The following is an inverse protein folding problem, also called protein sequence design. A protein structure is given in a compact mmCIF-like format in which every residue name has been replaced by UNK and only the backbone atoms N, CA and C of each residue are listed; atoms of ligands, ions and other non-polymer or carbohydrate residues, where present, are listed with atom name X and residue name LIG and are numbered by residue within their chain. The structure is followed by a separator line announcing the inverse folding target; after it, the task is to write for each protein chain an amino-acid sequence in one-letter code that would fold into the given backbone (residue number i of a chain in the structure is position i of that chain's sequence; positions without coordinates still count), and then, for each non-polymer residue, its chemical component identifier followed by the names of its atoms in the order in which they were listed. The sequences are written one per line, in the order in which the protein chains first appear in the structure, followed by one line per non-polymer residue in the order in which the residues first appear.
data_IF_626520970299
#
_entry.id   IF_626520970299
#
_cell.length_a   1.000
_cell.length_b   1.000
_cell.length_c   1.000
_cell.angle_alpha   90.00
_cell.angle_beta   90.00
_cell.angle_gamma   90.00
#
_symmetry.space_group_name_H-M   'P 1'
#
loop_
_entity.id
_entity.type
_entity.pdbx_description
1 polymer ?
#
# COMPACT_ATOMS: atom_id res chain seq x y z
N UNK A 1 -6.68 3.17 -24.56
CA UNK A 1 -6.95 4.40 -23.30
C UNK A 1 -5.94 5.24 -23.26
N UNK A 2 -5.96 6.39 -22.98
CA UNK A 2 -5.22 7.32 -22.44
C UNK A 2 -4.78 7.26 -21.07
N UNK A 3 -3.67 6.15 -20.44
CA UNK A 3 -3.60 6.03 -19.27
C UNK A 3 -3.58 7.14 -18.59
N UNK A 4 -4.69 7.52 -17.67
CA UNK A 4 -4.54 8.48 -16.44
C UNK A 4 -3.31 8.42 -15.79
N UNK A 5 -2.51 9.84 -15.65
CA UNK A 5 -1.57 9.80 -14.88
C UNK A 5 -2.32 9.96 -13.47
N UNK A 6 -1.48 9.49 -12.30
CA UNK A 6 -2.10 9.96 -10.97
C UNK A 6 -2.53 11.61 -10.54
N UNK A 7 -1.49 12.38 -11.48
CA UNK A 7 -2.21 13.78 -11.48
C UNK A 7 -3.51 14.37 -12.26
N UNK A 8 -4.00 13.02 -12.71
CA UNK A 8 -5.11 13.79 -13.77
C UNK A 8 -6.18 12.77 -12.60
N UNK A 9 -6.01 11.76 -12.13
CA UNK A 9 -6.83 11.42 -10.91
C UNK A 9 -6.71 12.21 -9.53
N UNK A 10 -5.98 12.90 -9.21
CA UNK A 10 -6.28 14.21 -8.41
C UNK A 10 -7.28 15.29 -8.60
N UNK A 11 -7.63 15.25 -10.08
CA UNK A 11 -8.35 16.49 -10.53
C UNK A 11 -10.09 15.76 -10.30
N UNK A 12 -9.93 14.62 -9.72
CA UNK A 12 -11.33 14.08 -9.38
C UNK A 12 -11.77 14.20 -7.83
N UNK A 13 -10.55 14.49 -7.29
CA UNK A 13 -10.58 15.07 -5.61
C UNK A 13 -11.43 16.82 -5.41
N UNK A 14 -12.11 17.08 -4.60
CA UNK A 14 -13.24 17.84 -4.67
C UNK A 14 -11.65 18.67 -3.63
N UNK A 15 -12.14 20.07 -3.51
CA UNK A 15 -11.60 20.97 -3.03
C UNK A 15 -12.15 20.74 -1.77
N UNK A 16 -11.77 20.37 -0.26
CA UNK A 16 -12.31 20.44 0.88
C UNK A 16 -12.66 22.18 1.82
N UNK A 17 -11.76 23.05 1.14
CA UNK A 17 -11.83 24.14 1.64
C UNK A 17 -12.39 25.16 1.43
N UNK A 18 -12.48 25.59 2.05
CA UNK A 18 -13.84 27.38 2.56
C UNK A 18 -13.10 27.83 1.17
N UNK A 19 -14.05 28.63 0.04
CA UNK A 19 -13.04 29.89 -0.81
C UNK A 19 -12.66 30.49 -0.42
N UNK A 20 -13.04 31.37 0.53
CA UNK A 20 -12.45 32.59 1.55
C UNK A 20 -11.07 32.02 1.82
N UNK A 21 -9.86 32.85 1.01
CA UNK A 21 -8.92 32.37 1.55
C UNK A 21 -7.63 31.41 0.91
N UNK A 22 -8.32 30.97 -0.35
CA UNK A 22 -7.90 30.08 -0.95
C UNK A 22 -6.81 30.61 -1.72
N UNK A 23 -5.51 30.41 -1.75
CA UNK A 23 -4.38 31.17 -2.10
C UNK A 23 -3.73 30.45 -3.56
N UNK A 24 -3.34 29.02 -3.27
CA UNK A 24 -2.77 27.83 -4.37
C UNK A 24 -4.07 27.25 -4.25
N UNK A 25 -3.90 26.88 -6.03
CA UNK A 25 -5.01 25.41 -6.07
C UNK A 25 -4.57 24.33 -5.43
N UNK A 26 -5.50 23.27 -5.22
CA UNK A 26 -5.64 22.12 -4.27
C UNK A 26 -5.29 21.24 -4.90
N UNK A 27 -5.04 20.69 -5.95
CA UNK A 27 -4.72 19.97 -6.66
C UNK A 27 -3.12 19.69 -6.95
N UNK A 28 -2.75 21.04 -7.16
CA UNK A 28 -1.38 21.55 -7.71
C UNK A 28 -0.41 21.29 -6.07
N UNK A 29 -1.07 21.45 -4.71
CA UNK A 29 -0.73 21.10 -3.82
C UNK A 29 -0.16 19.66 -3.60
N UNK A 30 -1.62 18.85 -3.98
CA UNK A 30 -1.32 17.33 -3.76
C UNK A 30 -0.61 17.09 -4.55
N UNK A 31 -0.17 17.49 -5.76
CA UNK A 31 1.33 17.02 -6.96
C UNK A 31 2.17 17.18 -6.89
N UNK A 32 2.75 18.51 -5.60
CA UNK A 32 3.62 19.42 -5.31
C UNK A 32 3.79 17.89 -4.10
N UNK A 33 3.15 17.70 -2.88
CA UNK A 33 3.62 16.80 -2.03
C UNK A 33 3.89 15.62 -2.84
N UNK A 34 2.96 14.77 -3.61
CA UNK A 34 3.35 13.56 -4.18
C UNK A 34 5.38 13.70 -4.94
N UNK A 35 5.19 14.75 -5.68
CA UNK A 35 6.75 15.31 -5.98
C UNK A 35 7.77 14.82 -5.12
N UNK A 36 7.57 15.58 -3.82
CA UNK A 36 8.22 15.56 -2.70
C UNK A 36 8.45 14.16 -2.03
N UNK A 37 7.52 13.47 -1.80
CA UNK A 37 7.35 12.36 -1.54
C UNK A 37 8.32 11.11 -3.15
N UNK A 38 8.05 11.29 -3.97
CA UNK A 38 9.01 10.64 -4.77
C UNK A 38 10.62 11.06 -4.55
N UNK A 39 10.58 12.38 -4.34
CA UNK A 39 11.98 13.09 -3.70
C UNK A 39 12.13 12.36 -2.39
N UNK A 40 11.57 11.04 -2.06
CA UNK A 40 11.98 10.98 -0.07
C UNK A 40 12.06 11.76 0.77
N UNK A 41 11.13 12.98 0.80
CA UNK A 41 11.04 14.17 1.94
C UNK A 41 9.58 14.02 2.49
N UNK A 42 10.36 13.86 3.76
CA UNK A 42 9.01 13.57 4.54
C UNK A 42 8.30 14.48 5.63
N UNK A 43 9.24 15.27 5.55
CA UNK A 43 8.62 16.75 5.99
C UNK A 43 8.32 17.70 5.26
N UNK A 44 7.20 18.96 5.84
CA UNK A 44 6.75 19.71 4.76
C UNK A 44 7.52 20.83 4.41
N UNK A 45 8.42 20.68 5.28
CA UNK A 45 9.08 22.20 5.39
C UNK A 45 10.55 22.20 4.47
N UNK A 46 10.77 20.57 4.11
CA UNK A 46 11.70 20.54 2.98
C UNK A 46 11.31 19.99 1.65
N UNK A 47 9.86 19.90 1.58
CA UNK A 47 9.35 19.86 0.49
C UNK A 47 9.24 20.80 0.06
N UNK A 48 8.49 22.42 0.91
CA UNK A 48 8.79 23.85 0.17
C UNK A 48 10.65 24.50 -0.15
N UNK A 49 11.48 23.65 0.60
CA UNK A 49 12.67 24.19 0.68
C UNK A 49 12.86 23.62 -1.49
N UNK A 50 12.64 22.22 -1.13
CA UNK A 50 13.12 22.04 -2.52
C UNK A 50 12.13 22.82 -3.96
N UNK A 51 10.89 22.98 -3.34
CA UNK A 51 9.49 23.53 -3.88
C UNK A 51 10.62 25.12 -4.44
N UNK A 52 11.42 25.66 -3.87
CA UNK A 52 11.99 27.19 -4.05
C UNK A 52 12.76 27.30 -4.57
N UNK A 53 13.61 25.90 -4.46
CA UNK A 53 14.88 26.19 -5.75
C UNK A 53 14.75 25.98 -6.66
N UNK A 54 13.85 24.78 -6.45
CA UNK A 54 13.04 24.32 -8.61
C UNK A 54 12.31 25.27 -8.67
N UNK A 55 11.24 26.66 -8.12
CA UNK A 55 10.11 26.42 -8.54
C UNK A 55 9.75 26.83 -10.16
N UNK A 56 10.86 27.58 -10.80
CA UNK A 56 11.15 28.19 -12.25
C UNK A 56 10.52 26.66 -12.79
N UNK A 57 10.81 25.76 -12.57
CA UNK A 57 10.20 24.09 -13.31
C UNK A 57 8.82 23.84 -12.89
N UNK A 58 8.45 23.95 -11.62
CA UNK A 58 7.36 23.04 -10.70
C UNK A 58 6.14 24.15 -10.77
N UNK A 59 6.48 25.00 -11.06
CA UNK A 59 5.57 25.88 -10.43
C UNK A 59 4.30 25.75 -11.50
N UNK A 60 4.63 26.13 -13.35
CA UNK A 60 3.66 25.73 -14.38
C UNK A 60 3.16 24.47 -14.40
N UNK A 61 4.30 23.23 -14.38
CA UNK A 61 4.08 21.77 -14.45
C UNK A 61 3.15 21.36 -13.44
N UNK A 62 3.09 22.10 -12.48
CA UNK A 62 2.01 21.34 -11.31
C UNK A 62 0.74 22.39 -10.87
N UNK A 63 0.63 23.36 -11.92
CA UNK A 63 -0.62 24.11 -12.05
C UNK A 63 -0.98 25.51 -10.95
N UNK A 64 0.58 26.03 -10.90
CA UNK A 64 0.68 27.00 -9.63
C UNK A 64 0.85 28.44 -10.22
N UNK A 65 0.00 29.09 -9.86
CA UNK A 65 -0.84 30.53 -10.88
C UNK A 65 0.90 31.43 -10.06
N UNK A 66 0.58 31.14 -8.94
CA UNK A 66 1.71 31.97 -7.61
C UNK A 66 2.91 32.34 -8.09
N UNK A 67 3.67 33.19 -7.89
CA UNK A 67 5.15 33.64 -7.70
C UNK A 67 5.96 32.76 -7.16
N UNK A 68 5.42 32.51 -6.09
CA UNK A 68 5.94 31.56 -4.48
C UNK A 68 5.28 30.29 -4.65
N UNK A 69 5.93 28.99 -3.70
CA UNK A 69 5.26 28.46 -3.33
C UNK A 69 4.53 28.03 -2.31
N UNK A 70 3.00 27.40 -2.15
CA UNK A 70 2.57 27.34 -0.87
C UNK A 70 3.87 27.19 0.30
N UNK A 71 3.45 28.14 1.55
CA UNK A 71 4.15 27.49 3.28
C UNK A 71 4.19 26.59 3.54
N UNK A 72 4.93 25.73 4.19
CA UNK A 72 4.40 24.46 5.18
C UNK A 72 2.99 24.44 5.71
N UNK A 73 2.68 25.28 6.29
CA UNK A 73 1.77 25.81 7.08
C UNK A 73 0.44 25.87 6.19
N UNK A 74 0.52 26.37 5.04
CA UNK A 74 -0.84 26.23 4.45
C UNK A 74 -0.84 24.72 3.54
N UNK A 75 0.29 23.94 3.15
CA UNK A 75 0.47 22.31 3.24
C UNK A 75 -0.33 21.33 4.12
N UNK A 76 0.11 21.93 5.50
CA UNK A 76 -0.43 21.15 6.75
C UNK A 76 -1.53 21.20 6.53
N UNK A 77 -2.30 22.61 6.40
CA UNK A 77 -3.64 22.48 6.42
C UNK A 77 -4.67 22.13 5.39
N UNK A 78 -3.85 22.02 4.19
CA UNK A 78 -4.65 21.13 3.20
C UNK A 78 -4.52 19.81 3.29
N UNK A 79 -3.66 19.32 3.91
CA UNK A 79 -3.62 17.62 3.87
C UNK A 79 -4.36 17.33 5.09
N UNK A 80 -4.79 18.07 5.99
CA UNK A 80 -5.32 17.72 7.79
C UNK A 80 -7.31 17.90 6.93
N UNK A 81 -7.19 18.39 5.91
CA UNK A 81 -8.56 18.19 5.21
C UNK A 81 -8.67 17.18 4.29
N UNK A 82 -7.88 16.43 3.64
CA UNK A 82 -8.63 15.61 2.89
C UNK A 82 -9.20 14.62 3.19
N UNK A 83 -10.16 14.40 2.67
CA UNK A 83 -10.96 13.04 3.06
C UNK A 83 -9.90 11.65 2.13
N UNK A 84 -9.33 10.64 3.24
CA UNK A 84 -8.72 9.68 3.14
C UNK A 84 -9.49 8.67 1.72
N UNK A 85 -11.02 8.85 2.09
CA UNK A 85 -11.45 7.32 0.93
C UNK A 85 -11.67 8.25 -0.74
N UNK A 86 -11.28 9.66 -0.98
CA UNK A 86 -11.28 10.42 -1.86
C UNK A 86 -9.79 10.18 -2.51
N UNK A 87 -9.04 10.63 -1.66
CA UNK A 87 -7.39 10.19 -1.83
C UNK A 87 -7.17 8.51 -2.43
N UNK A 88 -7.98 7.59 -1.60
CA UNK A 88 -7.77 5.67 -1.91
C UNK A 88 -8.59 6.35 -3.21
N UNK A 89 -9.84 6.45 -3.54
CA UNK A 89 -10.22 6.76 -5.04
C UNK A 89 -9.00 6.78 -6.09
N UNK A 90 -8.73 8.19 -6.15
CA UNK A 90 -7.70 9.02 -7.32
C UNK A 90 -6.86 7.62 -7.06
N UNK A 91 -6.28 6.95 -6.24
CA UNK A 91 -5.05 5.71 -6.48
C UNK A 91 -5.47 4.86 -7.03
N UNK A 92 -6.50 4.56 -6.32
CA UNK A 92 -6.87 3.15 -7.15
C UNK A 92 -7.61 3.56 -8.68
N UNK A 93 -8.12 4.55 -9.41
CA UNK A 93 -8.58 4.65 -10.66
C UNK A 93 -7.30 4.86 -11.65
N UNK A 94 -5.81 5.50 -10.87
CA UNK A 94 -4.68 5.27 -11.29
C UNK A 94 -4.09 4.23 -11.35
N UNK A 95 -4.37 3.70 -10.47
CA UNK A 95 -3.96 1.66 -10.66
C UNK A 95 -4.62 0.52 -11.38
N UNK A 96 -5.88 0.91 -11.47
CA UNK A 96 -7.01 0.08 -12.59
C UNK A 96 -6.64 0.30 -14.02
N UNK A 97 -5.66 2.01 -14.24
CA UNK A 97 -4.97 2.28 -15.71
C UNK A 97 -3.85 1.50 -15.45
N UNK A 98 -3.08 0.61 -15.01
CA UNK A 98 -1.74 0.51 -14.90
C UNK A 98 -2.08 -1.11 -14.97
N UNK A 99 -2.85 -1.97 -13.86
CA UNK A 99 -3.48 -3.07 -14.12
C UNK A 99 -4.22 -3.73 -15.55
N UNK A 100 -3.66 -4.85 -16.00
CA UNK A 100 -4.17 -5.51 -17.33
C UNK A 100 -5.71 -5.86 -16.61
N UNK A 101 -6.47 -6.27 -16.81
CA UNK A 101 -7.59 -6.88 -16.80
C UNK A 101 -7.13 -9.01 -17.18
N UNK A 102 -6.48 -8.96 -17.87
CA UNK A 102 -6.23 -10.86 -18.19
C UNK A 102 -5.09 -10.86 -17.96
N UNK A 103 -4.37 -10.36 -16.89
CA UNK A 103 -2.97 -10.91 -16.18
C UNK A 103 -3.57 -11.24 -15.04
N UNK A 104 -2.87 -12.66 -14.47
CA UNK A 104 -3.15 -12.97 -13.22
C UNK A 104 -1.91 -12.11 -12.19
N UNK A 105 -2.15 -11.64 -11.69
CA UNK A 105 -1.19 -11.20 -10.38
C UNK A 105 -1.08 -12.19 -9.07
N UNK A 106 0.37 -11.97 -8.51
CA UNK A 106 0.65 -12.42 -7.30
C UNK A 106 0.69 -11.34 -6.05
N UNK A 107 0.21 -11.43 -5.14
CA UNK A 107 0.51 -10.16 -4.17
C UNK A 107 0.88 -10.87 -2.57
N UNK A 108 1.42 -9.91 -2.54
CA UNK A 108 2.01 -10.14 -0.87
C UNK A 108 1.00 -9.54 -0.12
N UNK A 109 0.92 -10.28 1.19
CA UNK A 109 0.04 -9.42 2.62
C UNK A 109 1.17 -9.45 3.40
N UNK A 110 1.23 -8.05 4.00
CA UNK A 110 1.87 -8.09 5.09
C UNK A 110 1.06 -6.61 6.34
N UNK A 111 1.61 -6.81 7.05
CA UNK A 111 0.96 -5.99 8.96
C UNK A 111 2.12 -4.94 8.90
N UNK A 112 1.88 -3.75 8.93
CA UNK A 112 2.21 -2.20 9.04
C UNK A 112 1.94 -1.98 9.95
N UNK A 113 2.71 -1.15 10.90
CA UNK A 113 2.41 -0.24 11.76
C UNK A 113 2.40 1.28 11.58
N UNK A 114 1.80 1.98 11.81
CA UNK A 114 2.57 3.61 11.43
C UNK A 114 3.16 4.11 12.84
N UNK A 115 4.52 4.60 12.63
CA UNK A 115 5.42 4.79 13.65
C UNK A 115 5.06 6.42 13.65
N UNK A 116 4.99 6.72 14.76
CA UNK A 116 4.67 8.50 14.84
C UNK A 116 3.15 8.84 14.74
N UNK A 117 2.07 7.56 14.20
CA UNK A 117 0.89 8.16 14.33
C UNK A 117 -0.20 7.37 15.17
N UNK A 118 -0.68 8.06 16.06
CA UNK A 118 -1.68 7.57 16.96
C UNK A 118 -3.02 7.91 16.40
N UNK A 119 -3.92 6.83 16.30
CA UNK A 119 -5.33 7.27 15.82
C UNK A 119 -6.33 7.68 16.78
N UNK A 120 -7.48 7.97 16.46
CA UNK A 120 -7.93 8.93 17.37
C UNK A 120 -8.45 8.09 18.74
N UNK A 121 -7.75 6.88 19.28
CA UNK A 121 -8.42 6.16 20.44
C UNK A 121 -6.56 6.29 21.31
N UNK A 122 -5.88 6.82 20.64
CA UNK A 122 -4.27 6.90 21.01
C UNK A 122 -3.29 5.68 20.75
N UNK A 123 -4.59 4.57 19.97
CA UNK A 123 -3.87 3.66 19.83
C UNK A 123 -2.50 3.99 18.62
N UNK A 124 -1.21 3.14 17.88
CA UNK A 124 -0.82 2.43 16.59
C UNK A 124 -1.77 2.34 15.76
N UNK A 125 -1.93 3.27 14.80
CA UNK A 125 -2.38 2.86 13.35
C UNK A 125 -1.92 1.25 12.55
N UNK A 126 -2.60 0.91 12.65
CA UNK A 126 -2.16 -0.61 12.06
C UNK A 126 -2.53 -1.13 11.03
N UNK A 127 -2.03 -1.25 9.87
CA UNK A 127 -3.16 -2.03 8.32
C UNK A 127 -1.80 -3.14 8.04
N UNK A 128 -2.96 -3.76 7.16
CA UNK A 128 -2.68 -4.51 6.35
C UNK A 128 -2.04 -4.34 4.53
N UNK A 129 -0.79 -4.60 4.08
CA UNK A 129 -0.72 -3.63 2.70
C UNK A 129 -1.22 -5.26 1.90
N UNK A 130 -1.61 -4.65 1.14
CA UNK A 130 -1.70 -5.74 -0.24
C UNK A 130 -0.92 -5.44 -1.39
N UNK A 131 0.30 -5.77 -1.77
CA UNK A 131 1.40 -5.45 -2.33
C UNK A 131 1.83 -6.27 -3.75
N UNK A 132 1.60 -5.52 -5.03
CA UNK A 132 1.44 -6.82 -6.29
C UNK A 132 3.22 -7.01 -6.49
N UNK A 133 3.74 -8.12 -6.76
CA UNK A 133 5.04 -8.03 -7.29
C UNK A 133 5.33 -7.46 -8.69
N UNK A 134 4.65 -7.96 -9.32
CA UNK A 134 4.80 -7.84 -10.61
C UNK A 134 4.85 -6.43 -11.24
N UNK A 135 3.87 -5.12 -10.43
CA UNK A 135 4.06 -3.58 -10.83
C UNK A 135 4.79 -2.92 -9.74
N UNK A 136 5.59 -3.82 -8.85
CA UNK A 136 5.75 -3.39 -7.53
C UNK A 136 4.94 -1.96 -6.51
N UNK A 137 3.95 -2.29 -6.53
CA UNK A 137 3.08 -1.55 -5.79
C UNK A 137 2.12 -2.07 -4.93
N UNK A 138 1.92 -1.12 -3.58
CA UNK A 138 0.87 -1.36 -2.55
C UNK A 138 -0.77 -0.78 -3.63
N UNK A 139 -1.84 -1.91 -3.72
CA UNK A 139 -2.47 -1.58 -4.16
C UNK A 139 -4.04 -1.23 -3.43
N UNK A 140 -3.93 -2.14 -2.03
CA UNK A 140 -5.06 -2.18 -1.01
C UNK A 140 -4.14 -1.65 0.34
N UNK A 141 -4.53 -1.11 1.04
CA UNK A 141 -4.22 -0.93 2.70
C UNK A 141 -5.64 -0.90 3.52
N UNK A 142 -5.49 -2.17 4.58
CA UNK A 142 -6.63 -2.61 5.67
C UNK A 142 -6.61 -2.00 6.86
N UNK A 143 -7.35 -1.23 7.19
CA UNK A 143 -7.34 -0.95 8.32
C UNK A 143 -7.19 -1.81 9.75
N UNK A 144 -6.60 -2.23 10.61
CA UNK A 144 -6.84 -2.80 11.63
C UNK A 144 -6.86 -1.83 13.01
N UNK A 145 -8.02 -2.56 13.57
CA UNK A 145 -8.04 -2.36 15.10
C UNK A 145 -7.36 -2.45 16.21
N UNK A 146 -6.52 -3.78 16.17
CA UNK A 146 -5.03 -3.72 16.97
C UNK A 146 -4.18 -4.89 16.02
N UNK A 147 -3.52 -4.42 16.28
CA UNK A 147 -2.15 -5.87 15.87
C UNK A 147 -2.35 -7.08 15.69
N UNK A 148 -3.18 -7.60 16.64
CA UNK A 148 -3.74 -9.49 16.83
C UNK A 148 -4.83 -9.41 15.75
N UNK A 149 -5.19 -8.43 14.99
CA UNK A 149 -6.47 -8.80 14.20
C UNK A 149 -6.49 -8.70 12.85
N UNK A 150 -5.03 -8.71 12.31
CA UNK A 150 -4.63 -8.50 10.80
C UNK A 150 -5.55 -9.63 9.94
N UNK A 151 -5.28 -10.74 10.24
CA UNK A 151 -5.71 -12.17 9.19
C UNK A 151 -7.17 -12.07 9.54
N UNK A 152 -7.87 -11.65 10.64
CA UNK A 152 -9.16 -11.30 10.64
C UNK A 152 -9.80 -10.22 9.51
N UNK A 153 -9.28 -9.16 9.64
CA UNK A 153 -9.26 -7.92 9.01
C UNK A 153 -9.13 -8.29 7.52
N UNK A 154 -8.67 -8.66 6.85
CA UNK A 154 -7.95 -9.34 5.92
C UNK A 154 -9.17 -10.33 5.53
N UNK A 155 -9.70 -11.22 5.86
CA UNK A 155 -10.54 -12.07 5.97
C UNK A 155 -11.81 -10.87 5.43
N UNK A 156 -11.95 -10.16 6.21
CA UNK A 156 -13.47 -9.10 6.25
C UNK A 156 -13.33 -8.51 4.98
N UNK A 157 -12.35 -8.07 4.26
CA UNK A 157 -11.87 -7.18 2.83
C UNK A 157 -11.93 -8.17 1.73
N UNK A 158 -11.56 -9.88 2.00
CA UNK A 158 -11.30 -10.32 0.60
C UNK A 158 -12.19 -10.30 -0.62
N UNK A 159 -13.36 -9.87 -0.38
CA UNK A 159 -14.72 -9.98 -1.06
C UNK A 159 -14.18 -8.79 -1.79
N UNK A 160 -14.01 -7.46 -0.72
CA UNK A 160 -14.25 -6.52 -1.65
C UNK A 160 -12.80 -6.12 -2.66
N UNK A 161 -11.72 -7.17 -2.03
CA UNK A 161 -10.85 -6.96 -2.59
C UNK A 161 -10.41 -7.59 -3.94
N UNK A 162 -11.07 -8.86 -4.16
CA UNK A 162 -11.45 -9.49 -5.25
C UNK A 162 -12.04 -8.89 -6.24
N UNK A 163 -13.24 -7.96 -6.01
CA UNK A 163 -14.31 -7.24 -7.25
C UNK A 163 -13.31 -5.94 -7.23
N UNK A 164 -12.41 -5.25 -6.46
CA UNK A 164 -11.57 -4.38 -6.94
C UNK A 164 -10.50 -4.59 -7.98
N UNK A 165 -10.10 -6.15 -7.75
CA UNK A 165 -8.68 -6.48 -8.68
C UNK A 165 -9.02 -8.10 -8.99
N UNK A 166 -9.60 -7.87 -9.72
CA UNK A 166 -10.18 -8.95 -10.36
C UNK A 166 -9.20 -10.13 -10.93
N UNK A 167 -7.89 -9.34 -11.78
CA UNK A 167 -6.83 -10.16 -12.17
C UNK A 167 -5.79 -10.81 -10.59
N UNK A 168 -6.09 -10.61 -9.25
CA UNK A 168 -5.25 -10.50 -8.14
C UNK A 168 -5.68 -12.40 -8.28
N UNK A 169 -5.03 -13.02 -8.59
CA UNK A 169 -5.34 -14.64 -8.10
C UNK A 169 -4.40 -14.93 -6.90
N UNK A 170 -3.10 -15.01 -6.73
CA UNK A 170 -2.52 -15.61 -5.62
C UNK A 170 -2.43 -14.37 -4.38
N UNK A 171 -2.50 -15.25 -3.49
CA UNK A 171 -2.43 -14.10 -2.01
C UNK A 171 -1.20 -14.84 -1.13
N UNK A 172 0.18 -13.99 -0.68
CA UNK A 172 1.43 -14.73 -0.54
C UNK A 172 1.66 -13.89 0.71
N UNK A 173 1.83 -14.56 1.45
CA UNK A 173 2.11 -14.15 3.28
C UNK A 173 2.72 -14.75 4.20
N UNK A 174 3.52 -13.93 5.48
CA UNK A 174 4.08 -14.84 6.55
C UNK A 174 3.05 -15.73 7.22
N UNK A 175 3.80 -16.24 8.28
CA UNK A 175 2.87 -17.27 8.90
C UNK A 175 1.61 -16.72 9.82
N UNK A 176 1.90 -15.28 10.60
CA UNK A 176 0.22 -14.77 11.10
C UNK A 176 -0.91 -14.84 10.10
N UNK A 177 -0.65 -15.15 8.23
CA UNK A 177 -1.70 -15.22 7.53
C UNK A 177 -2.24 -16.66 7.03
N UNK A 178 -1.00 -17.40 7.85
CA UNK A 178 -1.24 -18.93 7.07
C UNK A 178 -2.98 -19.86 8.36
N UNK A 179 -3.55 -18.95 8.80
CA UNK A 179 -4.85 -19.41 9.12
C UNK A 179 -5.70 -20.24 8.38
N UNK A 180 -6.25 -21.23 8.96
CA UNK A 180 -7.74 -22.08 8.11
C UNK A 180 -8.80 -21.16 7.89
N UNK A 181 -9.14 -20.08 8.36
CA UNK A 181 -10.21 -19.76 7.92
C UNK A 181 -10.30 -18.84 7.30
N UNK A 182 -8.55 -17.96 6.76
CA UNK A 182 -8.14 -17.08 6.16
C UNK A 182 -7.97 -17.65 5.05
N UNK A 183 -7.54 -19.00 4.95
CA UNK A 183 -6.58 -19.80 3.67
C UNK A 183 -8.13 -20.63 3.17
N UNK A 184 -9.05 -20.94 3.91
CA UNK A 184 -10.39 -21.17 3.07
C UNK A 184 -11.35 -20.35 2.77
N UNK A 185 -11.65 -18.85 2.97
CA UNK A 185 -12.08 -17.93 2.55
C UNK A 185 -11.38 -17.48 1.50
N UNK A 186 -9.89 -17.19 1.14
CA UNK A 186 -9.39 -17.26 -0.03
C UNK A 186 -9.86 -17.91 -1.29
N UNK A 187 -9.86 -19.24 -1.11
CA UNK A 187 -10.19 -20.77 -1.63
C UNK A 187 -11.46 -20.34 -2.22
N UNK A 188 -12.85 -20.10 -1.54
CA UNK A 188 -14.11 -20.38 -1.42
C UNK A 188 -14.55 -18.83 -2.55
N UNK A 189 -13.50 -18.17 -2.72
CA UNK A 189 -13.36 -17.00 -3.45
C UNK A 189 -12.87 -17.06 -4.88
N UNK A 190 -12.59 -18.38 -4.86
CA UNK A 190 -11.97 -18.86 -6.13
C UNK A 190 -10.23 -18.58 -6.54
N UNK A 191 -9.91 -18.21 -5.35
CA UNK A 191 -8.23 -17.70 -5.40
C UNK A 191 -7.54 -18.92 -4.43
N UNK A 192 -6.32 -18.51 -4.97
CA UNK A 192 -5.11 -19.25 -4.21
C UNK A 192 -4.24 -18.64 -2.98
N UNK A 193 -3.86 -19.10 -2.57
CA UNK A 193 -2.49 -18.65 -1.45
C UNK A 193 -1.46 -19.48 -1.56
N UNK A 194 -0.22 -18.80 -0.94
CA UNK A 194 0.95 -19.42 -0.77
C UNK A 194 1.45 -18.85 0.64
N UNK A 195 1.34 -19.32 2.03
CA UNK A 195 1.51 -19.15 3.10
C UNK A 195 2.50 -19.86 4.11
N UNK A 196 3.51 -19.31 4.49
CA UNK A 196 4.47 -19.51 4.98
C UNK A 196 3.80 -20.68 6.78
N UNK A 197 4.55 -21.37 6.98
CA UNK A 197 4.15 -22.22 8.20
C UNK A 197 5.58 -21.95 9.25
N UNK A 198 5.08 -21.66 9.92
CA UNK A 198 5.92 -21.66 11.49
C UNK A 198 5.51 -22.20 13.17
N UNK A 199 5.78 -22.19 13.95
CA UNK A 199 5.54 -22.44 15.22
C UNK A 199 3.83 -22.34 15.61
N UNK A 200 3.31 -21.25 14.54
CA UNK A 200 2.05 -21.28 14.83
C UNK A 200 1.10 -21.70 14.46
N UNK A 201 1.28 -22.98 13.62
CA UNK A 201 1.00 -24.54 12.94
C UNK A 201 1.71 -25.09 13.32
N UNK A 202 1.70 -25.90 14.59
CA UNK A 202 3.02 -26.74 15.23
C UNK A 202 2.35 -28.31 14.62
N UNK A 203 1.22 -28.70 14.71
CA UNK A 203 0.88 -30.35 13.81
C UNK A 203 1.01 -29.52 12.63
N UNK A 204 0.68 -28.83 11.84
CA UNK A 204 1.05 -29.30 10.32
C UNK A 204 2.64 -28.58 10.31
N UNK A 205 3.51 -28.30 11.17
CA UNK A 205 4.87 -27.76 10.93
C UNK A 205 5.31 -29.75 11.25
N UNK A 206 5.25 -30.16 11.89
CA UNK A 206 5.52 -31.48 12.13
C UNK A 206 5.14 -32.37 11.42
N UNK A 207 4.25 -32.17 10.66
CA UNK A 207 4.00 -33.03 9.17
C UNK A 207 4.87 -32.59 8.45
N UNK A 208 4.91 -31.63 8.05
CA UNK A 208 5.35 -30.90 6.73
C UNK A 208 6.87 -31.32 7.07
N UNK A 209 7.86 -31.13 8.36
CA UNK A 209 8.84 -31.90 8.53
C UNK A 209 8.58 -32.73 8.41
N UNK A 210 8.64 -34.42 8.83
CA UNK A 210 8.54 -35.39 8.26
C UNK A 210 8.20 -35.93 7.11
N UNK A 211 7.34 -35.35 6.31
CA UNK A 211 7.22 -35.84 4.93
C UNK A 211 8.62 -34.66 3.90
N UNK A 212 9.02 -33.75 4.37
CA UNK A 212 10.39 -33.21 3.85
C UNK A 212 11.87 -34.16 4.16
N UNK A 213 11.95 -34.60 5.08
CA UNK A 213 12.81 -35.38 5.46
C UNK A 213 12.70 -36.62 5.12
N UNK A 214 11.68 -37.51 4.45
CA UNK A 214 11.76 -38.37 3.94
C UNK A 214 12.34 -38.16 2.50
N UNK A 215 11.34 -37.48 2.20
CA UNK A 215 11.53 -37.13 0.65
C UNK A 215 13.17 -36.60 0.28
N UNK A 216 13.64 -35.62 0.96
CA UNK A 216 15.23 -35.51 0.82
C UNK A 216 16.32 -36.79 0.59
N UNK A 217 15.64 -37.83 1.57
CA UNK A 217 16.10 -39.31 1.43
C UNK A 217 16.05 -39.57 -0.20
N UNK A 218 14.84 -39.53 -0.66
CA UNK A 218 14.26 -40.02 -2.16
C UNK A 218 14.40 -39.04 -3.58
N UNK A 219 14.86 -37.51 -2.91
CA UNK A 219 15.25 -37.21 -4.37
C UNK A 219 16.03 -35.93 -3.76
N UNK A 220 17.14 -35.74 -4.98
CA UNK A 220 17.57 -33.99 -4.84
C UNK A 220 17.25 -33.03 -5.02
N UNK A 221 17.39 -31.97 -3.99
CA UNK A 221 16.57 -30.55 -4.46
C UNK A 221 16.80 -29.64 -5.41
N UNK A 222 15.60 -29.88 -6.43
CA UNK A 222 15.70 -29.10 -7.84
C UNK A 222 16.74 -27.93 -7.67
N UNK A 223 16.31 -27.14 -5.95
CA UNK A 223 16.80 -25.82 -6.58
C UNK A 223 17.45 -25.83 -4.56
N UNK A 224 18.67 -25.07 -4.37
CA UNK A 224 19.05 -24.66 -3.33
C UNK A 224 18.62 -22.78 -3.10
N UNK A 225 18.39 -22.47 -2.02
CA UNK A 225 18.45 -21.29 -1.97
C UNK A 225 19.36 -21.15 -0.40
N UNK A 226 20.25 -20.03 -0.73
CA UNK A 226 20.60 -19.63 0.94
C UNK A 226 20.32 -18.12 1.65
N UNK A 227 19.85 -18.35 2.31
CA UNK A 227 19.23 -17.28 3.60
C UNK A 227 20.49 -16.48 3.93
N UNK A 228 20.34 -15.27 3.29
CA UNK A 228 21.64 -14.41 3.74
C UNK A 228 21.55 -14.39 5.22
N UNK A 229 22.60 -14.43 6.07
CA UNK A 229 22.44 -14.48 7.62
C UNK A 229 22.16 -12.93 7.75
N UNK A 230 21.18 -12.43 8.72
CA UNK A 230 21.06 -10.73 8.83
C UNK A 230 22.13 -10.82 9.74
N UNK A 231 23.09 -9.74 9.72
CA UNK A 231 24.55 -8.93 9.60
C UNK A 231 23.42 -9.04 11.27
N UNK A 232 24.22 -9.31 12.16
CA UNK A 232 24.04 -8.80 13.55
C UNK A 232 24.93 -8.06 14.28
N UNK A 233 24.51 -6.76 13.69
CA UNK A 233 25.61 -5.54 14.27
C UNK A 233 25.13 -5.08 15.40
#
# INVERSE_FOLDING_TARGET
MSLSTLFTCFDNIKDPRKKRGVRHNFQSILKLVTVGFCCRLVCLEHIVLFAKEHWKILKNELGFTRKQPPDATTIGRVLAKIDLKDLEKAFREWISGILEAEEDYTASVDGKVLENVQGSNGNPICIVNIFIHDIKLAIAQIKVKEKKGESTALKSALKNLFKKYPGLRILTGDAAYSGRELCRAITELGRDYFMQIKGNQPKILASLKTLFEEEIKNREADTFTEEKKRFVN
#
